data_IF_633339227656
#
_entry.id   IF_633339227656
#
_cell.length_a   1.000
_cell.length_b   1.000
_cell.length_c   1.000
_cell.angle_alpha   90.00
_cell.angle_beta   90.00
_cell.angle_gamma   90.00
#
_symmetry.space_group_name_H-M   'P 1'
#
loop_
_entity.id
_entity.type
_entity.pdbx_description
1 polymer ?
#
# COMPACT_ATOMS: atom_id res chain seq x y z
N UNK A 1 -11.02 -8.42 -14.22
CA UNK A 1 -9.26 -9.20 -13.86
C UNK A 1 -8.21 -7.76 -13.24
N UNK A 2 -7.57 -8.63 -12.19
CA UNK A 2 -6.85 -7.96 -11.06
C UNK A 2 -5.43 -8.10 -12.05
N UNK A 3 -4.51 -7.12 -12.40
CA UNK A 3 -3.26 -7.24 -12.48
C UNK A 3 -2.13 -6.88 -11.23
N UNK A 4 -1.19 -7.99 -10.98
CA UNK A 4 -0.58 -7.47 -9.87
C UNK A 4 0.93 -7.48 -10.29
N UNK A 5 1.51 -6.22 -10.06
CA UNK A 5 3.16 -5.92 -10.94
C UNK A 5 3.82 -5.74 -9.41
N UNK A 6 5.37 -5.78 -9.75
CA UNK A 6 6.25 -5.78 -8.71
C UNK A 6 6.10 -3.96 -8.59
N UNK A 7 7.00 -3.20 -7.61
CA UNK A 7 7.53 -1.98 -7.27
C UNK A 7 8.30 -1.69 -8.74
N UNK A 8 8.80 -2.27 -9.96
CA UNK A 8 9.55 -1.42 -10.68
C UNK A 8 8.38 -0.87 -12.01
N UNK A 9 7.50 -1.68 -11.96
CA UNK A 9 6.36 -1.46 -12.79
C UNK A 9 4.81 -0.89 -12.24
N UNK A 10 5.07 0.37 -11.73
CA UNK A 10 4.10 1.01 -11.25
C UNK A 10 4.38 2.43 -11.47
N UNK A 11 3.04 3.27 -11.82
CA UNK A 11 3.26 4.62 -11.66
C UNK A 11 1.41 5.06 -11.75
N UNK A 12 1.52 6.39 -11.02
CA UNK A 12 -0.39 6.64 -10.98
C UNK A 12 -0.92 6.66 -12.46
N UNK A 13 -0.19 6.99 -13.36
CA UNK A 13 -0.76 7.11 -15.01
C UNK A 13 -0.84 5.50 -15.31
N UNK A 14 -0.32 4.77 -15.24
CA UNK A 14 -0.34 3.07 -15.56
C UNK A 14 -1.72 2.68 -14.99
N UNK A 15 -1.88 3.20 -13.67
CA UNK A 15 -3.41 2.44 -12.83
C UNK A 15 -4.54 3.04 -13.20
N UNK A 16 -4.23 4.58 -14.05
CA UNK A 16 -4.87 5.24 -14.56
C UNK A 16 -5.25 4.86 -15.85
N UNK A 17 -4.57 4.47 -16.90
CA UNK A 17 -4.69 3.76 -18.02
C UNK A 17 -5.36 2.47 -18.00
N UNK A 18 -4.81 1.83 -16.95
CA UNK A 18 -5.65 0.34 -16.91
C UNK A 18 -6.68 0.31 -15.85
N UNK A 19 -7.13 1.21 -15.24
CA UNK A 19 -8.47 1.48 -15.00
C UNK A 19 -9.70 1.75 -16.24
N UNK A 20 -8.97 2.43 -16.91
CA UNK A 20 -9.91 2.92 -18.15
C UNK A 20 -9.90 2.08 -19.06
N UNK A 21 -9.12 0.99 -19.45
CA UNK A 21 -9.18 -0.23 -19.93
C UNK A 21 -10.40 -1.34 -19.52
N UNK A 22 -10.92 -0.90 -17.90
CA UNK A 22 -11.78 -1.89 -17.61
C UNK A 22 -11.02 -2.76 -16.80
N UNK A 23 -9.71 -2.49 -16.26
CA UNK A 23 -8.31 -3.41 -15.46
C UNK A 23 -8.56 -2.68 -14.07
N UNK A 24 -8.23 -3.63 -13.24
CA UNK A 24 -8.15 -2.99 -12.01
C UNK A 24 -6.74 -3.50 -11.37
N UNK A 25 -5.64 -2.87 -10.95
CA UNK A 25 -4.19 -2.88 -10.73
C UNK A 25 -4.03 -2.68 -8.77
N UNK A 26 -2.85 -3.39 -8.68
CA UNK A 26 -2.31 -3.04 -7.16
C UNK A 26 -0.93 -3.45 -6.56
N UNK A 27 0.08 -2.80 -6.02
CA UNK A 27 1.15 -2.81 -6.52
C UNK A 27 1.98 -2.44 -5.30
N UNK A 28 2.95 -2.97 -4.92
CA UNK A 28 3.96 -1.89 -3.93
C UNK A 28 4.54 -0.85 -4.73
N UNK A 29 5.42 -0.20 -3.91
CA UNK A 29 5.93 0.94 -4.61
C UNK A 29 7.13 1.34 -4.12
N UNK A 30 8.18 2.17 -4.93
CA UNK A 30 9.37 2.94 -4.31
C UNK A 30 8.58 4.11 -3.46
N UNK A 31 9.37 4.32 -2.17
CA UNK A 31 9.09 5.84 -1.55
C UNK A 31 9.59 7.04 -2.16
N UNK A 32 10.83 6.83 -2.95
CA UNK A 32 11.01 7.64 -3.96
C UNK A 32 10.45 8.30 -5.03
N UNK A 33 9.44 7.79 -5.32
CA UNK A 33 7.95 8.30 -6.10
C UNK A 33 8.20 9.86 -6.34
N UNK A 34 8.69 10.80 -7.30
CA UNK A 34 7.95 11.67 -7.91
C UNK A 34 6.79 11.81 -7.39
N UNK A 35 5.86 12.98 -6.57
CA UNK A 35 4.69 13.26 -6.67
C UNK A 35 3.92 11.92 -5.48
N UNK A 36 4.83 11.82 -4.67
CA UNK A 36 4.11 11.43 -3.20
C UNK A 36 3.84 12.21 -2.37
N UNK A 37 2.12 12.28 -1.85
CA UNK A 37 2.13 12.95 -1.02
C UNK A 37 2.87 13.10 0.09
N UNK A 38 3.20 14.56 0.63
CA UNK A 38 4.50 14.56 1.82
C UNK A 38 3.51 13.86 2.94
N UNK A 39 2.85 13.74 3.06
CA UNK A 39 1.86 12.76 4.14
C UNK A 39 2.36 11.62 4.58
N UNK A 40 2.92 10.90 3.43
CA UNK A 40 3.65 9.32 3.53
C UNK A 40 4.63 9.46 3.87
N UNK A 41 6.06 10.52 3.68
CA UNK A 41 7.19 10.75 4.40
C UNK A 41 7.64 11.53 5.62
N UNK A 42 6.09 11.69 5.78
CA UNK A 42 6.10 12.51 7.85
C UNK A 42 5.46 11.37 8.78
N UNK A 43 5.94 10.33 8.58
CA UNK A 43 5.34 9.20 9.44
C UNK A 43 6.14 8.68 10.83
N UNK A 44 6.36 9.94 11.44
CA UNK A 44 7.17 9.91 12.82
C UNK A 44 5.80 9.22 14.03
N UNK A 45 5.91 8.71 14.67
CA UNK A 45 5.33 8.08 15.95
C UNK A 45 4.11 6.93 15.28
N UNK A 46 4.26 6.19 14.18
CA UNK A 46 3.03 5.24 13.75
C UNK A 46 3.80 3.79 14.31
N UNK A 47 2.96 3.04 14.82
CA UNK A 47 2.78 1.41 15.26
C UNK A 47 2.79 0.51 13.83
N UNK A 48 3.34 -0.61 14.38
CA UNK A 48 3.63 -1.31 13.51
C UNK A 48 1.94 -2.13 13.25
N UNK A 49 1.16 -1.87 11.74
CA UNK A 49 -0.09 -2.41 11.65
C UNK A 49 -1.17 -1.43 11.13
N UNK A 50 -0.19 -0.15 11.53
CA UNK A 50 -1.24 0.98 11.11
C UNK A 50 -0.40 1.39 9.89
N UNK A 51 -1.69 1.87 8.75
CA UNK A 51 -1.59 2.83 7.12
C UNK A 51 -1.96 3.97 7.40
N UNK A 52 -1.30 4.96 6.53
CA UNK A 52 -2.43 6.61 5.85
C UNK A 52 -2.10 5.74 4.44
N UNK A 53 -3.63 6.58 4.20
CA UNK A 53 -3.94 5.60 2.95
C UNK A 53 -4.51 7.40 2.63
N UNK A 54 -4.26 7.93 1.52
CA UNK A 54 -5.20 8.55 0.84
C UNK A 54 -6.00 7.98 -0.54
N UNK A 55 -6.65 9.29 -1.15
CA UNK A 55 -7.62 7.99 -2.59
C UNK A 55 -8.11 8.95 -3.82
N UNK A 56 -8.00 9.12 -4.54
CA UNK A 56 -8.51 9.97 -5.90
C UNK A 56 -9.01 8.91 -6.96
N UNK A 57 -10.27 9.56 -6.72
CA UNK A 57 -11.60 8.57 -7.25
C UNK A 57 -11.14 6.95 -6.87
N UNK A 58 -11.12 6.05 -7.65
CA UNK A 58 -11.10 4.77 -7.20
C UNK A 58 -9.68 3.99 -7.42
N UNK A 59 -8.94 4.90 -7.24
CA UNK A 59 -7.71 4.94 -7.45
C UNK A 59 -7.04 5.18 -5.95
N UNK A 60 -6.69 4.36 -4.89
CA UNK A 60 -5.74 4.64 -3.62
C UNK A 60 -4.20 4.37 -3.39
N UNK A 61 -3.66 5.13 -2.92
CA UNK A 61 -2.57 5.03 -2.94
C UNK A 61 -2.13 5.18 -0.79
N UNK A 62 -1.20 4.72 -0.69
CA UNK A 62 -0.75 4.79 1.05
C UNK A 62 0.60 4.20 1.30
N UNK A 63 1.10 4.39 2.58
CA UNK A 63 2.29 3.61 3.27
C UNK A 63 1.33 3.03 4.46
N UNK A 64 1.49 1.66 4.65
CA UNK A 64 1.41 0.80 5.49
C UNK A 64 2.97 0.41 6.40
N UNK A 65 3.20 0.87 7.45
CA UNK A 65 3.80 0.37 8.99
C UNK A 65 4.55 -0.93 9.27
N UNK A 66 4.83 -1.76 8.37
CA UNK A 66 5.70 -2.75 8.82
C UNK A 66 6.49 -3.00 9.78
N UNK A 67 7.93 -3.72 9.52
CA UNK A 67 9.07 -3.48 10.21
C UNK A 67 9.72 -2.05 9.41
N UNK A 68 9.62 -2.12 8.01
CA UNK A 68 9.73 -0.94 7.45
C UNK A 68 8.40 -0.59 6.73
N UNK A 69 9.02 1.03 6.23
CA UNK A 69 7.23 1.46 5.68
C UNK A 69 7.26 1.18 4.49
N UNK A 70 5.81 0.31 4.17
CA UNK A 70 5.51 -0.33 2.61
C UNK A 70 4.73 0.37 2.05
N UNK A 71 4.90 1.22 0.67
CA UNK A 71 4.01 2.06 0.50
C UNK A 71 3.65 1.31 -1.20
N UNK A 72 2.01 1.48 -1.07
CA UNK A 72 1.45 0.44 -1.91
C UNK A 72 0.20 1.50 -3.03
N UNK A 73 -0.13 0.91 -4.14
CA UNK A 73 -1.10 1.78 -4.93
C UNK A 73 -2.33 0.38 -5.26
N UNK A 74 -3.36 1.31 -5.43
CA UNK A 74 -4.23 -0.01 -5.59
C UNK A 74 -5.72 1.29 -6.27
N UNK A 75 -5.93 0.24 -7.58
CA UNK A 75 -7.57 0.46 -7.99
C UNK A 75 -8.27 -1.02 -7.83
N UNK A 76 -8.10 -2.05 -7.07
CA UNK A 76 -8.57 -3.32 -6.88
C UNK A 76 -9.12 -3.47 -5.62
N UNK A 77 -8.59 -3.09 -4.41
CA UNK A 77 -9.02 -3.01 -2.92
C UNK A 77 -9.67 -1.64 -2.45
N UNK A 78 -10.73 -2.07 -1.60
CA UNK A 78 -11.21 -1.05 -0.38
C UNK A 78 -10.38 -0.66 0.69
N UNK A 79 -10.07 0.54 0.64
CA UNK A 79 -8.84 1.39 1.67
C UNK A 79 -8.80 0.77 3.08
N UNK A 80 -10.31 0.67 3.28
CA UNK A 80 -10.75 0.51 4.75
C UNK A 80 -11.09 -1.04 5.31
N UNK A 81 -10.36 -1.96 4.01
CA UNK A 81 -10.14 -3.30 4.23
C UNK A 81 -8.94 -3.77 4.86
N UNK A 82 -8.88 -4.23 5.85
CA UNK A 82 -7.26 -5.03 6.39
C UNK A 82 -7.49 -6.65 6.67
N UNK A 83 -6.42 -7.08 6.53
CA UNK A 83 -6.32 -8.28 6.83
C UNK A 83 -5.21 -8.90 7.95
N UNK A 84 -5.36 -9.57 8.66
CA UNK A 84 -4.29 -9.49 9.87
C UNK A 84 -2.93 -10.49 9.18
N UNK A 85 -2.23 -10.31 9.47
CA UNK A 85 -0.68 -10.76 9.48
C UNK A 85 -0.24 -10.92 10.97
N UNK A 86 0.28 -12.31 10.85
CA UNK A 86 1.55 -12.52 11.77
C UNK A 86 2.93 -12.44 11.72
N UNK A 87 3.17 -11.37 12.73
CA UNK A 87 4.66 -10.67 12.60
C UNK A 87 5.58 -11.20 13.74
N UNK A 88 6.32 -11.50 13.01
CA UNK A 88 7.47 -11.67 14.29
C UNK A 88 8.51 -10.42 14.86
N UNK A 89 8.41 -10.46 16.10
CA UNK A 89 8.75 -9.37 16.69
C UNK A 89 10.91 -9.74 17.19
N UNK A 90 11.63 -8.45 17.94
CA UNK A 90 13.12 -8.58 17.89
C UNK A 90 13.16 -9.76 18.97
N UNK A 91 12.12 -9.98 20.00
CA UNK A 91 12.48 -10.85 20.52
C UNK A 91 11.92 -12.63 20.30
N UNK A 92 11.55 -12.49 19.05
CA UNK A 92 10.96 -13.50 18.91
C UNK A 92 9.78 -14.10 18.87
N UNK A 93 8.89 -13.25 19.71
CA UNK A 93 7.71 -13.26 19.76
C UNK A 93 6.75 -13.29 18.12
N UNK A 94 5.69 -13.74 18.25
CA UNK A 94 4.97 -13.40 17.21
C UNK A 94 3.16 -12.57 17.78
N UNK A 95 3.39 -11.31 16.94
CA UNK A 95 2.38 -11.15 16.77
C UNK A 95 1.65 -9.99 15.63
N UNK A 96 0.23 -10.77 15.90
CA UNK A 96 -1.08 -10.61 15.15
C UNK A 96 -0.94 -8.78 14.68
N UNK A 97 -0.77 -8.63 13.54
CA UNK A 97 -1.10 -6.97 13.38
C UNK A 97 -1.88 -6.85 11.76
N UNK A 98 -2.82 -5.57 12.01
CA UNK A 98 -3.62 -5.26 10.72
C UNK A 98 -2.65 -4.74 9.62
N UNK A 99 -2.80 -5.98 8.12
CA UNK A 99 -2.49 -5.44 6.98
C UNK A 99 -3.45 -4.99 5.80
N UNK A 100 -2.97 -3.47 5.37
CA UNK A 100 -4.11 -3.74 3.92
C UNK A 100 -3.87 -4.77 2.74
N UNK A 101 -5.43 -5.15 2.73
CA UNK A 101 -5.15 -6.06 1.49
C UNK A 101 -4.37 -6.02 0.34
N UNK A 102 -4.09 -4.76 -0.10
CA UNK A 102 -3.30 -4.64 -1.32
C UNK A 102 -1.58 -5.11 -0.86
N UNK A 103 -1.34 -5.60 0.02
CA UNK A 103 0.07 -5.56 -0.13
C UNK A 103 0.37 -7.01 0.20
N UNK A 104 -0.50 -8.13 0.38
CA UNK A 104 -0.72 -9.16 0.73
C UNK A 104 -0.94 -10.23 -0.86
#
# INVERSE_FOLDING_TARGET
>A
MIVSTGNFYTSPALFKELLADGMTAQSTCCMNRKNWPAEFTKQNGKKQGESVIVQEGQMTAGVWKGKRDVPFISTADDPTYNVEVNRQQKNGSMRTVACSKTII
#
